data_IF_009583776198
#
_entry.id   IF_009583776198
#
_cell.length_a   1.000
_cell.length_b   1.000
_cell.length_c   1.000
_cell.angle_alpha   90.00
_cell.angle_beta   90.00
_cell.angle_gamma   90.00
#
_symmetry.space_group_name_H-M   'P 1'
#
loop_
_entity.id
_entity.type
_entity.pdbx_description
1 polymer ?
#
# COMPACT_ATOMS: atom_id res chain seq x y z
N UNK A 1 38.96 21.95 9.62
CA UNK A 1 39.05 22.92 8.47
C UNK A 1 37.90 23.22 7.47
N UNK A 2 37.31 24.45 7.55
CA UNK A 2 36.09 24.76 6.73
C UNK A 2 37.13 25.85 5.81
N UNK A 3 36.85 25.06 4.52
CA UNK A 3 36.99 25.51 3.35
C UNK A 3 35.80 26.39 3.11
N UNK A 4 36.02 27.49 2.90
CA UNK A 4 35.63 29.05 2.69
C UNK A 4 35.12 28.79 1.28
N UNK A 5 34.31 28.06 0.26
CA UNK A 5 33.37 27.87 -0.94
C UNK A 5 33.11 29.73 -1.37
N UNK A 6 33.94 30.17 -1.37
CA UNK A 6 33.75 31.60 -2.33
C UNK A 6 33.18 31.25 -3.53
N UNK A 7 31.63 31.85 -3.21
CA UNK A 7 30.85 31.94 -4.84
C UNK A 7 31.04 33.13 -5.59
N UNK A 8 31.50 33.19 -6.27
CA UNK A 8 31.68 34.28 -7.42
C UNK A 8 30.38 34.21 -8.47
N UNK A 9 29.52 35.14 -8.55
CA UNK A 9 28.01 35.00 -9.33
C UNK A 9 29.17 36.01 -10.55
N UNK A 10 28.84 34.81 -11.72
CA UNK A 10 29.59 36.04 -13.07
C UNK A 10 27.85 36.74 -13.76
N UNK A 11 27.86 37.89 -13.45
CA UNK A 11 26.71 38.79 -13.90
C UNK A 11 26.91 39.06 -15.33
N UNK A 12 26.45 38.03 -16.15
CA UNK A 12 26.82 37.51 -17.31
C UNK A 12 26.22 38.93 -18.85
N UNK A 13 25.38 40.05 -17.79
CA UNK A 13 24.46 40.31 -18.63
C UNK A 13 25.46 41.87 -19.40
N UNK A 14 26.10 41.89 -18.87
CA UNK A 14 27.25 42.77 -18.86
C UNK A 14 28.39 42.36 -20.31
N UNK A 15 27.96 41.25 -20.50
CA UNK A 15 29.05 41.00 -21.60
C UNK A 15 28.66 41.42 -23.07
N UNK A 16 28.22 42.04 -23.87
CA UNK A 16 27.60 42.93 -24.60
C UNK A 16 28.78 42.92 -25.97
N UNK A 17 30.12 42.80 -25.87
CA UNK A 17 30.91 42.55 -27.03
C UNK A 17 31.72 41.32 -26.95
N UNK A 18 32.24 41.09 -28.34
CA UNK A 18 33.22 39.74 -28.47
C UNK A 18 34.80 40.02 -27.46
N UNK A 19 34.90 41.61 -27.32
CA UNK A 19 36.38 41.34 -26.40
C UNK A 19 36.13 41.28 -25.63
N UNK A 20 35.23 41.59 -24.96
CA UNK A 20 34.57 40.95 -23.45
C UNK A 20 34.61 39.30 -23.37
N UNK A 21 34.11 38.92 -23.86
CA UNK A 21 33.85 37.49 -24.23
C UNK A 21 35.14 36.82 -24.27
N UNK A 22 36.59 37.05 -25.18
CA UNK A 22 37.42 36.72 -25.05
C UNK A 22 38.19 37.09 -23.61
N UNK A 23 38.12 38.83 -23.15
CA UNK A 23 38.72 38.88 -21.72
C UNK A 23 38.18 37.67 -20.88
N UNK A 24 36.83 37.55 -21.06
CA UNK A 24 36.53 36.53 -20.04
C UNK A 24 36.90 35.38 -20.01
N UNK A 25 37.08 34.72 -21.30
CA UNK A 25 37.73 33.64 -21.80
C UNK A 25 39.28 33.15 -21.08
N UNK A 26 40.14 34.36 -21.15
CA UNK A 26 41.14 34.50 -21.20
C UNK A 26 41.48 34.39 -19.24
N UNK A 27 40.80 35.52 -18.65
CA UNK A 27 40.90 35.76 -17.14
C UNK A 27 40.11 34.74 -16.25
N UNK A 28 39.56 33.61 -16.79
CA UNK A 28 38.93 32.45 -16.27
C UNK A 28 39.44 31.16 -16.55
N UNK A 29 40.82 31.15 -17.13
CA UNK A 29 41.36 29.27 -18.10
C UNK A 29 41.48 28.57 -16.64
N UNK A 30 42.01 29.64 -15.46
CA UNK A 30 42.33 28.30 -14.31
C UNK A 30 41.27 27.90 -13.39
N UNK A 31 40.03 28.83 -13.84
CA UNK A 31 38.72 28.53 -12.79
C UNK A 31 37.88 27.54 -13.36
N UNK A 32 37.15 26.72 -12.31
CA UNK A 32 36.32 25.44 -12.72
C UNK A 32 34.67 26.44 -12.49
N UNK A 33 34.04 26.27 -13.36
CA UNK A 33 32.43 26.78 -13.22
C UNK A 33 31.68 25.45 -13.00
N UNK A 34 30.40 25.82 -12.08
CA UNK A 34 29.83 24.87 -11.85
C UNK A 34 28.53 25.23 -12.86
N UNK A 35 28.27 24.50 -13.38
CA UNK A 35 26.81 25.38 -14.43
C UNK A 35 24.91 25.54 -13.58
N UNK A 36 24.55 25.94 -13.70
CA UNK A 36 23.03 25.68 -13.10
C UNK A 36 22.80 24.69 -12.91
N UNK A 37 21.72 24.53 -11.52
CA UNK A 37 21.60 22.97 -11.37
C UNK A 37 20.54 22.27 -12.53
N UNK A 38 19.72 23.35 -13.15
CA UNK A 38 18.90 23.02 -13.68
C UNK A 38 19.06 22.92 -15.78
N UNK A 39 18.78 21.69 -16.35
CA UNK A 39 18.58 21.60 -17.64
C UNK A 39 18.05 22.53 -18.47
N UNK A 40 17.42 23.35 -17.83
CA UNK A 40 16.18 24.14 -18.81
C UNK A 40 16.53 25.07 -18.49
N UNK A 41 17.84 25.98 -17.58
CA UNK A 41 17.99 27.01 -17.48
C UNK A 41 19.15 27.09 -17.93
N UNK A 42 20.07 26.26 -17.91
CA UNK A 42 21.39 26.05 -19.15
C UNK A 42 20.99 26.48 -20.56
N UNK A 43 20.03 25.75 -21.50
CA UNK A 43 19.36 26.58 -22.75
C UNK A 43 19.03 27.52 -22.91
N UNK A 44 18.03 27.71 -21.87
CA UNK A 44 17.77 29.18 -22.40
C UNK A 44 18.23 30.24 -22.09
N UNK A 45 19.74 30.19 -21.54
CA UNK A 45 20.76 31.03 -21.47
C UNK A 45 21.26 30.69 -22.30
N UNK A 46 21.58 29.46 -23.05
CA UNK A 46 22.19 29.08 -24.34
C UNK A 46 21.78 30.27 -25.44
N UNK A 47 20.48 30.16 -25.30
CA UNK A 47 19.51 30.23 -26.57
C UNK A 47 19.63 32.46 -26.19
N UNK A 48 20.09 32.78 -25.27
CA UNK A 48 19.96 34.21 -24.80
C UNK A 48 21.20 34.83 -25.42
N UNK A 49 22.16 34.03 -25.09
CA UNK A 49 23.50 34.11 -25.16
C UNK A 49 23.57 34.04 -27.15
N UNK A 50 23.13 33.34 -28.09
CA UNK A 50 23.26 33.21 -29.01
C UNK A 50 22.68 34.54 -29.89
N UNK A 51 21.24 34.84 -29.43
CA UNK A 51 20.52 35.74 -30.00
C UNK A 51 21.32 36.97 -29.57
N UNK A 52 21.46 37.29 -28.38
CA UNK A 52 22.50 38.95 -27.52
C UNK A 52 24.10 38.80 -28.93
N UNK A 53 24.52 38.21 -29.34
CA UNK A 53 25.74 38.21 -30.34
C UNK A 53 25.47 38.17 -31.47
N UNK A 54 23.71 37.90 -32.27
CA UNK A 54 23.77 37.83 -33.07
C UNK A 54 24.66 36.69 -33.81
N UNK A 55 24.40 35.29 -33.23
CA UNK A 55 25.53 34.39 -33.67
C UNK A 55 25.44 34.07 -35.19
N UNK A 56 24.07 34.12 -35.91
CA UNK A 56 23.99 33.94 -36.94
C UNK A 56 24.44 34.48 -38.30
N UNK A 57 24.84 35.87 -37.90
CA UNK A 57 25.79 36.62 -38.54
C UNK A 57 26.99 37.22 -38.36
N UNK A 58 27.72 36.19 -37.47
CA UNK A 58 28.87 36.52 -37.03
C UNK A 58 29.72 35.33 -38.19
N UNK A 59 31.06 36.15 -38.00
CA UNK A 59 32.14 35.89 -39.36
C UNK A 59 32.74 34.30 -38.18
N UNK A 60 33.70 33.32 -39.13
CA UNK A 60 33.88 32.14 -38.54
C UNK A 60 34.82 32.27 -37.42
N UNK A 61 35.42 33.11 -37.00
CA UNK A 61 36.45 33.36 -36.20
C UNK A 61 35.59 33.85 -34.91
N UNK A 62 34.35 34.49 -34.79
CA UNK A 62 33.83 35.03 -33.86
C UNK A 62 32.67 33.82 -33.28
N UNK A 63 32.59 33.01 -34.34
CA UNK A 63 31.49 31.62 -34.02
C UNK A 63 32.36 31.11 -33.28
N UNK A 64 33.64 30.77 -33.17
CA UNK A 64 34.54 29.69 -32.70
C UNK A 64 34.46 30.57 -30.98
N UNK A 65 34.95 31.60 -31.29
CA UNK A 65 35.21 32.29 -29.78
C UNK A 65 33.58 32.30 -28.85
N UNK A 66 32.42 32.63 -29.54
CA UNK A 66 30.86 32.55 -28.87
C UNK A 66 30.81 30.80 -28.25
N UNK A 67 31.42 29.76 -29.10
CA UNK A 67 31.01 28.47 -28.98
C UNK A 67 32.37 28.14 -27.88
N UNK A 68 33.16 28.53 -27.91
CA UNK A 68 34.44 28.40 -26.07
C UNK A 68 33.14 28.97 -25.24
N UNK A 69 33.20 29.80 -25.54
CA UNK A 69 32.25 30.57 -24.05
C UNK A 69 31.10 29.90 -23.75
N UNK A 70 30.06 29.56 -24.53
CA UNK A 70 28.79 28.64 -24.25
C UNK A 70 29.41 27.39 -23.63
N UNK A 71 30.08 26.69 -24.18
CA UNK A 71 30.64 25.75 -23.50
C UNK A 71 31.21 25.44 -22.07
N UNK A 72 31.94 26.39 -21.92
CA UNK A 72 32.68 26.90 -20.63
C UNK A 72 31.84 26.96 -19.25
N UNK A 73 30.76 27.98 -19.91
CA UNK A 73 29.53 27.95 -18.81
C UNK A 73 28.71 27.51 -18.86
N UNK A 74 27.87 26.30 -19.51
CA UNK A 74 27.11 25.65 -19.73
C UNK A 74 26.64 24.04 -19.53
N UNK A 75 28.49 23.99 -19.12
CA UNK A 75 28.86 22.23 -18.89
C UNK A 75 28.60 21.55 -20.29
N UNK A 76 28.04 22.14 -21.00
CA UNK A 76 27.74 20.94 -21.87
C UNK A 76 28.63 20.13 -23.11
N UNK A 77 28.86 19.51 -23.46
CA UNK A 77 29.99 19.14 -24.41
C UNK A 77 29.87 19.16 -25.78
N UNK A 78 31.06 19.49 -26.36
CA UNK A 78 30.87 19.88 -28.07
C UNK A 78 30.22 19.15 -28.57
N UNK A 79 29.79 18.01 -29.11
CA UNK A 79 28.77 17.51 -29.68
C UNK A 79 27.80 18.37 -29.58
N UNK A 80 27.25 18.08 -28.03
CA UNK A 80 25.94 18.74 -27.73
C UNK A 80 25.19 19.65 -28.05
N UNK A 81 26.67 20.94 -27.95
CA UNK A 81 26.10 22.10 -27.84
C UNK A 81 26.44 22.60 -29.52
N UNK A 82 27.28 21.94 -30.67
CA UNK A 82 27.07 21.91 -31.87
C UNK A 82 25.49 21.75 -32.02
N UNK A 83 24.80 20.83 -31.51
CA UNK A 83 23.22 20.13 -31.72
C UNK A 83 22.71 21.15 -31.39
N UNK A 84 22.80 22.12 -30.60
CA UNK A 84 22.13 23.00 -30.04
C UNK A 84 22.20 24.38 -30.68
N UNK A 85 23.34 24.58 -31.01
CA UNK A 85 23.25 26.00 -32.09
C UNK A 85 23.12 25.49 -33.40
N UNK A 86 22.89 24.43 -33.98
CA UNK A 86 22.39 24.27 -35.24
C UNK A 86 20.54 24.16 -34.82
N UNK A 87 19.97 23.72 -33.87
CA UNK A 87 18.90 23.82 -34.05
C UNK A 87 18.56 25.26 -33.46
N UNK A 88 18.99 25.86 -33.02
CA UNK A 88 19.31 27.48 -33.12
C UNK A 88 18.67 28.14 -33.65
N UNK A 89 19.90 28.14 -35.00
CA UNK A 89 20.17 28.48 -36.59
C UNK A 89 18.51 28.53 -37.55
N UNK A 90 18.15 27.30 -36.97
CA UNK A 90 17.03 26.59 -37.99
C UNK A 90 15.83 27.23 -37.09
N UNK A 91 16.01 27.73 -36.25
CA UNK A 91 14.46 28.88 -35.77
C UNK A 91 13.73 27.98 -34.87
N UNK A 92 14.21 26.77 -34.55
CA UNK A 92 14.19 26.08 -32.76
C UNK A 92 13.97 26.65 -31.80
N UNK A 93 12.82 26.35 -31.13
CA UNK A 93 13.43 26.56 -29.37
C UNK A 93 13.96 25.87 -28.60
N UNK A 94 14.77 26.16 -27.93
CA UNK A 94 15.50 24.82 -27.53
C UNK A 94 15.20 24.90 -25.86
N UNK A 95 13.93 24.80 -25.73
CA UNK A 95 12.76 24.14 -25.29
C UNK A 95 13.05 22.47 -24.91
N UNK A 96 13.27 21.76 -23.64
CA UNK A 96 13.00 20.46 -23.81
C UNK A 96 11.93 20.01 -23.89
N UNK A 97 11.57 19.10 -25.53
CA UNK A 97 10.19 18.67 -25.55
C UNK A 97 10.85 16.90 -25.63
N UNK A 98 10.62 16.51 -24.49
CA UNK A 98 10.53 15.50 -25.16
C UNK A 98 9.15 14.54 -25.35
N UNK A 99 7.91 15.12 -26.03
CA UNK A 99 7.44 14.20 -26.69
C UNK A 99 7.19 12.72 -26.56
N UNK A 100 5.67 12.07 -26.09
CA UNK A 100 5.94 10.60 -26.38
C UNK A 100 6.13 10.06 -27.95
N UNK A 101 7.50 9.21 -28.20
CA UNK A 101 7.92 9.08 -29.26
C UNK A 101 7.08 8.40 -30.18
N UNK A 102 6.44 8.94 -31.40
CA UNK A 102 5.30 8.74 -32.47
C UNK A 102 5.62 6.93 -32.77
N UNK A 103 6.28 6.39 -32.86
CA UNK A 103 6.64 5.18 -32.93
C UNK A 103 6.52 4.03 -31.92
N UNK A 104 5.42 4.24 -30.94
CA UNK A 104 5.12 2.98 -29.63
C UNK A 104 5.08 1.77 -30.37
N UNK A 105 5.73 0.81 -29.97
CA UNK A 105 5.76 -0.71 -30.70
C UNK A 105 4.14 -1.35 -30.98
N UNK A 106 3.99 -1.41 -31.90
CA UNK A 106 2.79 -2.00 -32.53
C UNK A 106 2.36 -3.28 -31.71
N UNK A 107 1.33 -2.66 -30.90
CA UNK A 107 0.67 -3.76 -29.72
C UNK A 107 0.23 -5.37 -30.32
N UNK A 108 0.73 -6.09 -30.57
CA UNK A 108 0.31 -7.68 -30.60
C UNK A 108 -1.28 -8.46 -30.06
N UNK A 109 -1.59 -7.99 -28.76
CA UNK A 109 -2.41 -8.36 -28.08
C UNK A 109 -3.23 -6.72 -27.96
N UNK A 110 -4.68 -6.87 -28.10
CA UNK A 110 -5.37 -5.80 -28.54
C UNK A 110 -6.28 -5.81 -26.97
N UNK A 111 -6.73 -4.61 -26.78
CA UNK A 111 -8.20 -4.46 -25.46
C UNK A 111 -8.49 -5.36 -25.44
N UNK A 112 -9.37 -5.90 -26.67
CA UNK A 112 -10.27 -7.04 -26.71
C UNK A 112 -9.84 -8.26 -26.40
N UNK A 113 -8.73 -8.77 -26.98
CA UNK A 113 -8.10 -10.09 -26.49
C UNK A 113 -7.96 -9.92 -24.85
N UNK A 114 -7.46 -8.73 -24.33
CA UNK A 114 -7.04 -8.59 -22.79
C UNK A 114 -8.46 -8.48 -21.77
N UNK A 115 -9.72 -8.47 -22.60
CA UNK A 115 -10.96 -8.80 -22.26
C UNK A 115 -11.22 -10.14 -22.02
N UNK A 116 -10.94 -10.50 -23.23
CA UNK A 116 -11.41 -11.72 -23.73
C UNK A 116 -10.36 -12.70 -22.38
N UNK A 117 -8.93 -12.47 -22.20
CA UNK A 117 -8.32 -13.41 -21.32
C UNK A 117 -8.80 -13.00 -19.82
N UNK A 118 -8.93 -11.98 -19.16
CA UNK A 118 -9.85 -11.82 -18.20
C UNK A 118 -11.23 -12.47 -17.35
N UNK A 119 -12.19 -12.22 -18.66
CA UNK A 119 -13.48 -13.00 -18.55
C UNK A 119 -12.85 -14.67 -18.14
N UNK A 120 -12.21 -15.29 -19.28
CA UNK A 120 -11.83 -16.36 -19.32
C UNK A 120 -11.25 -17.25 -17.63
N UNK A 121 -10.31 -16.10 -17.09
CA UNK A 121 -9.78 -16.26 -15.95
C UNK A 121 -10.71 -16.19 -14.95
N UNK A 122 -11.67 -15.13 -14.82
CA UNK A 122 -12.57 -15.08 -13.76
C UNK A 122 -13.50 -16.92 -14.04
N UNK A 123 -13.55 -17.60 -14.77
CA UNK A 123 -14.56 -18.88 -15.02
C UNK A 123 -13.75 -19.50 -14.99
N UNK A 124 -12.31 -19.87 -15.39
CA UNK A 124 -11.54 -20.97 -14.49
C UNK A 124 -10.64 -21.23 -13.17
N UNK A 125 -10.65 -19.28 -13.01
CA UNK A 125 -10.60 -19.72 -11.15
C UNK A 125 -9.27 -19.45 -11.27
N UNK A 126 -8.28 -18.41 -12.49
CA UNK A 126 -7.26 -17.88 -12.13
C UNK A 126 -6.31 -19.12 -12.21
N UNK A 127 -6.19 -19.77 -13.09
CA UNK A 127 -5.35 -20.80 -13.26
C UNK A 127 -3.58 -20.28 -13.55
N UNK A 128 -2.50 -21.01 -13.04
CA UNK A 128 -1.29 -21.02 -13.22
C UNK A 128 -0.94 -20.80 -14.76
N UNK A 129 0.07 -19.98 -15.61
CA UNK A 129 0.11 -19.32 -16.54
C UNK A 129 0.48 -20.59 -17.37
N UNK A 130 1.00 -22.03 -17.42
CA UNK A 130 1.38 -22.28 -18.43
C UNK A 130 -0.34 -23.45 -18.53
N UNK A 131 -0.88 -23.54 -17.57
CA UNK A 131 -2.01 -24.30 -17.62
C UNK A 131 -3.45 -23.05 -18.36
N UNK A 132 -3.25 -21.63 -17.78
CA UNK A 132 -4.29 -21.11 -18.80
C UNK A 132 -3.96 -20.42 -20.20
N UNK A 133 -2.52 -20.74 -20.27
CA UNK A 133 -1.77 -20.84 -22.07
C UNK A 133 -2.59 -22.06 -22.68
N UNK A 134 -2.70 -23.23 -22.49
CA UNK A 134 -3.27 -24.30 -23.12
C UNK A 134 -4.57 -24.21 -22.82
N UNK A 135 -5.30 -23.51 -22.00
CA UNK A 135 -6.90 -23.11 -22.11
C UNK A 135 -7.27 -22.11 -23.33
N UNK A 136 -6.03 -21.06 -23.29
CA UNK A 136 -6.39 -20.30 -24.34
C UNK A 136 -6.12 -20.63 -25.73
N UNK A 137 -5.05 -21.81 -25.88
CA UNK A 137 -4.76 -22.07 -27.23
C UNK A 137 -5.57 -23.03 -27.62
N UNK A 138 -6.61 -24.06 -26.50
CA UNK A 138 -7.96 -25.28 -26.78
C UNK A 138 -9.25 -24.39 -27.09
N UNK A 139 -9.19 -23.32 -26.30
CA UNK A 139 -10.31 -22.21 -26.91
C UNK A 139 -10.64 -22.03 -28.03
N UNK A 140 -9.77 -21.57 -29.43
CA UNK A 140 -9.72 -21.39 -30.24
C UNK A 140 -9.17 -22.63 -31.16
N UNK A 141 -8.16 -24.07 -30.97
CA UNK A 141 -8.04 -25.28 -31.61
C UNK A 141 -8.82 -26.16 -31.44
N UNK A 142 -9.50 -26.45 -30.35
CA UNK A 142 -10.51 -27.35 -30.20
C UNK A 142 -12.36 -27.02 -30.59
N UNK A 143 -12.20 -25.42 -29.75
CA UNK A 143 -13.64 -24.94 -29.56
C UNK A 143 -13.96 -24.12 -31.17
N UNK A 144 -13.31 -23.80 -31.30
CA UNK A 144 -13.09 -22.88 -32.53
C UNK A 144 -13.41 -21.98 -32.20
N UNK A 145 -13.15 -21.10 -31.41
CA UNK A 145 -13.73 -19.58 -30.55
C UNK A 145 -13.00 -19.15 -31.22
N UNK A 146 -13.27 -17.57 -32.10
CA UNK A 146 -12.61 -16.56 -33.12
C UNK A 146 -12.03 -15.64 -32.18
N UNK A 147 -12.72 -15.00 -30.55
CA UNK A 147 -12.01 -14.14 -29.87
C UNK A 147 -10.72 -14.81 -29.05
N UNK A 148 -10.19 -16.17 -29.34
CA UNK A 148 -8.76 -16.51 -29.08
C UNK A 148 -7.44 -16.53 -30.20
N UNK A 149 -8.29 -16.43 -31.61
CA UNK A 149 -7.14 -16.42 -32.60
C UNK A 149 -6.07 -15.89 -31.98
N UNK A 150 -5.84 -14.70 -31.66
CA UNK A 150 -4.48 -14.53 -31.14
C UNK A 150 -3.84 -14.86 -30.04
N UNK A 151 -4.85 -14.85 -28.65
CA UNK A 151 -4.69 -15.74 -27.49
C UNK A 151 -3.72 -17.14 -27.02
N UNK A 152 -4.08 -17.73 -28.76
CA UNK A 152 -4.15 -19.26 -29.01
C UNK A 152 -2.14 -19.11 -28.32
N UNK A 153 -1.26 -17.81 -29.10
CA UNK A 153 0.12 -17.80 -29.70
C UNK A 153 0.77 -17.39 -28.16
N UNK A 154 -0.27 -17.09 -27.41
CA UNK A 154 0.27 -16.39 -25.95
C UNK A 154 1.49 -17.14 -25.32
N UNK A 155 2.26 -16.62 -24.64
CA UNK A 155 3.54 -17.41 -23.89
C UNK A 155 3.41 -17.14 -22.43
N UNK A 156 3.31 -17.86 -21.50
CA UNK A 156 3.59 -17.63 -20.34
C UNK A 156 3.69 -16.92 -20.08
N UNK A 157 5.37 -16.59 -19.74
CA UNK A 157 6.27 -15.32 -19.30
C UNK A 157 4.85 -13.95 -20.26
N UNK A 158 4.46 -13.42 -21.31
CA UNK A 158 3.69 -12.54 -21.78
C UNK A 158 2.59 -12.37 -21.37
N UNK A 159 1.62 -13.75 -20.72
CA UNK A 159 0.57 -13.57 -20.04
C UNK A 159 1.11 -12.89 -18.72
N UNK A 160 1.66 -13.18 -18.10
CA UNK A 160 2.20 -12.23 -16.75
C UNK A 160 2.37 -11.18 -16.85
N UNK A 161 2.76 -10.57 -18.16
CA UNK A 161 2.74 -9.05 -18.19
C UNK A 161 1.48 -8.42 -18.72
N UNK A 162 0.48 -9.48 -19.72
CA UNK A 162 -0.95 -9.08 -19.44
C UNK A 162 -1.54 -8.86 -18.46
N UNK A 163 -1.13 -9.84 -16.79
CA UNK A 163 -1.79 -9.49 -15.78
C UNK A 163 -1.57 -8.37 -15.11
N UNK A 164 -0.56 -7.91 -15.74
CA UNK A 164 -0.20 -6.81 -14.92
C UNK A 164 -0.54 -5.35 -15.54
N UNK A 165 -0.72 -5.46 -16.41
CA UNK A 165 -1.58 -4.26 -17.17
C UNK A 165 -2.48 -3.44 -16.70
N UNK A 166 -2.92 -2.61 -16.65
CA UNK A 166 -3.84 -1.78 -16.00
C UNK A 166 -5.37 -2.51 -16.64
N UNK A 167 -5.26 -2.21 -18.03
CA UNK A 167 -6.62 -2.92 -18.59
C UNK A 167 -7.29 -4.35 -18.32
N UNK A 168 -6.30 -5.12 -18.00
CA UNK A 168 -6.51 -6.60 -17.57
C UNK A 168 -7.28 -6.94 -16.08
N UNK A 169 -6.63 -5.44 -14.77
CA UNK A 169 -6.87 -5.01 -14.17
C UNK A 169 -8.09 -4.36 -14.00
N UNK A 170 -8.66 -3.67 -14.64
CA UNK A 170 -9.81 -3.14 -14.70
C UNK A 170 -11.05 -4.16 -14.84
N UNK A 171 -10.73 -5.34 -15.95
CA UNK A 171 -11.62 -6.03 -15.87
C UNK A 171 -11.52 -7.57 -15.36
N UNK A 172 -10.37 -7.53 -14.50
CA UNK A 172 -10.36 -8.77 -13.28
C UNK A 172 -10.39 -8.57 -12.36
N UNK A 173 -10.61 -7.11 -11.84
CA UNK A 173 -10.67 -7.17 -10.70
C UNK A 173 -12.33 -7.55 -10.23
N UNK A 174 -11.37 -8.57 -9.04
CA UNK A 174 -12.64 -9.02 -8.18
C UNK A 174 -12.78 -8.62 -7.06
N UNK A 175 -13.90 -7.10 -6.57
CA UNK A 175 -13.99 -6.56 -5.29
C UNK A 175 -13.84 -7.67 -4.61
N UNK A 176 -13.24 -8.63 -4.48
CA UNK A 176 -13.43 -9.18 -2.59
C UNK A 176 -13.41 -8.29 -1.96
N UNK A 177 -14.49 -8.51 -0.80
CA UNK A 177 -14.35 -7.57 0.33
C UNK A 177 -13.34 -8.10 1.05
N UNK A 178 -12.69 -6.77 1.50
CA UNK A 178 -11.08 -6.82 2.41
C UNK A 178 -11.17 -8.46 3.47
N UNK A 179 -10.31 -9.09 2.56
CA UNK A 179 -10.57 -10.47 3.37
C UNK A 179 -9.53 -9.82 4.77
N UNK A 180 -10.43 -10.52 5.76
CA UNK A 180 -9.01 -10.49 7.03
C UNK A 180 -7.86 -10.85 7.08
N UNK A 181 -7.50 -10.12 7.54
CA UNK A 181 -5.55 -9.91 6.90
C UNK A 181 -5.39 -11.80 7.44
N UNK A 182 -4.70 -12.08 5.97
CA UNK A 182 -4.24 -13.66 6.54
C UNK A 182 -3.10 -13.87 7.90
N UNK A 183 -3.13 -12.63 8.62
CA UNK A 183 -2.24 -13.13 9.57
C UNK A 183 -2.83 -13.52 11.26
N UNK A 184 -4.01 -12.92 10.68
CA UNK A 184 -4.90 -13.72 11.87
C UNK A 184 -5.63 -15.03 11.53
N UNK A 185 -5.42 -15.47 10.29
CA UNK A 185 -5.57 -17.01 10.26
C UNK A 185 -5.03 -18.33 10.78
N UNK A 186 -3.82 -17.60 11.45
CA UNK A 186 -2.97 -18.57 12.24
C UNK A 186 -2.86 -18.24 13.89
N UNK A 187 -3.52 -17.69 13.94
CA UNK A 187 -4.15 -16.99 16.08
C UNK A 187 -4.95 -18.34 16.29
N UNK A 188 -6.00 -18.44 15.72
CA UNK A 188 -7.13 -19.20 16.20
C UNK A 188 -7.37 -20.39 14.97
N UNK A 189 -7.69 -21.21 15.73
CA UNK A 189 -8.65 -22.51 14.49
C UNK A 189 -9.98 -22.32 14.52
N UNK A 190 -10.20 -22.94 13.32
CA UNK A 190 -11.73 -22.40 12.81
C UNK A 190 -12.28 -23.65 12.79
N UNK A 191 -13.35 -23.59 14.31
CA UNK A 191 -13.58 -24.73 14.26
C UNK A 191 -15.02 -24.01 15.38
N UNK A 192 -16.19 -25.25 16.03
CA UNK A 192 -16.91 -25.23 16.93
C UNK A 192 -15.93 -25.74 18.30
N UNK A 193 -16.54 -25.22 19.08
CA UNK A 193 -16.03 -25.60 21.14
C UNK A 193 -16.50 -27.25 20.85
N UNK A 194 -15.75 -28.38 21.19
CA UNK A 194 -15.59 -30.03 21.33
C UNK A 194 -15.97 -30.07 22.87
N UNK A 195 -16.26 -29.74 23.66
CA UNK A 195 -16.25 -29.83 25.25
C UNK A 195 -16.15 -31.71 25.64
N UNK A 196 -17.02 -32.51 24.84
CA UNK A 196 -16.94 -33.63 25.33
C UNK A 196 -18.01 -33.85 26.31
N UNK A 197 -18.88 -32.80 26.87
CA UNK A 197 -19.58 -33.16 27.75
C UNK A 197 -18.28 -32.84 29.44
N UNK A 198 -17.33 -32.13 28.70
CA UNK A 198 -16.02 -31.79 30.02
C UNK A 198 -16.19 -30.26 30.30
N UNK A 199 -16.61 -29.80 31.49
CA UNK A 199 -16.02 -28.70 31.89
C UNK A 199 -14.79 -27.83 31.12
N UNK A 200 -14.72 -26.52 31.11
CA UNK A 200 -13.36 -25.72 30.82
C UNK A 200 -13.43 -25.48 29.51
N UNK A 201 -14.75 -25.62 28.89
CA UNK A 201 -14.41 -25.33 27.04
C UNK A 201 -15.39 -24.23 27.71
N UNK A 202 -15.04 -22.60 27.39
CA UNK A 202 -15.95 -21.52 27.52
C UNK A 202 -16.00 -20.67 26.24
N UNK A 203 -17.02 -20.20 26.02
CA UNK A 203 -17.36 -19.13 24.75
C UNK A 203 -17.19 -17.63 25.56
N UNK A 204 -16.55 -16.81 24.31
CA UNK A 204 -16.04 -15.41 25.12
C UNK A 204 -17.39 -14.79 24.27
N UNK A 205 -17.49 -13.47 24.52
CA UNK A 205 -18.43 -12.30 23.85
C UNK A 205 -18.32 -10.85 24.64
N UNK A 206 -17.87 -9.86 23.42
CA UNK A 206 -18.13 -8.21 24.16
C UNK A 206 -19.18 -8.18 23.65
N UNK A 207 -19.95 -7.16 25.04
CA UNK A 207 -21.21 -6.04 25.01
C UNK A 207 -21.00 -5.10 25.14
N UNK A 208 -21.02 -3.94 24.56
CA UNK A 208 -20.67 -2.60 24.49
C UNK A 208 -22.30 -1.84 24.98
N UNK A 209 -21.97 -0.58 25.88
CA UNK A 209 -23.03 0.10 26.62
C UNK A 209 -23.01 1.24 25.94
N UNK A 210 -22.48 1.67 24.56
CA UNK A 210 -23.04 2.56 23.49
C UNK A 210 -22.33 3.61 23.65
N UNK A 211 -22.20 4.56 22.60
CA UNK A 211 -21.68 5.82 22.73
C UNK A 211 -22.67 7.04 22.76
N UNK A 212 -22.28 7.92 24.06
CA UNK A 212 -23.49 9.12 23.62
C UNK A 212 -22.48 10.21 23.91
N UNK A 213 -22.79 11.44 23.18
CA UNK A 213 -21.79 12.82 22.91
C UNK A 213 -20.24 12.69 23.03
N UNK A 214 -19.86 11.66 22.20
CA UNK A 214 -18.55 11.60 21.83
C UNK A 214 -17.80 10.84 23.17
N UNK A 215 -18.34 10.39 24.30
CA UNK A 215 -18.19 9.80 25.33
C UNK A 215 -18.23 8.53 25.14
N UNK A 216 -17.05 7.20 24.90
CA UNK A 216 -17.06 5.72 25.09
C UNK A 216 -18.13 5.21 26.37
N UNK A 217 -18.77 4.16 25.99
CA UNK A 217 -19.49 3.14 26.76
C UNK A 217 -18.21 2.08 27.51
N UNK A 218 -18.47 1.49 28.47
CA UNK A 218 -17.93 0.67 29.13
C UNK A 218 -18.23 -0.80 27.87
N UNK A 219 -17.47 -1.64 28.17
CA UNK A 219 -17.53 -3.49 27.21
C UNK A 219 -17.38 -4.82 28.43
N UNK A 220 -18.53 -4.82 28.38
CA UNK A 220 -18.82 -5.97 29.60
C UNK A 220 -18.68 -7.02 28.68
N UNK A 221 -17.40 -7.98 29.43
CA UNK A 221 -16.60 -9.05 28.51
C UNK A 221 -17.39 -10.64 29.58
N UNK A 222 -18.15 -11.12 28.72
CA UNK A 222 -18.97 -12.46 29.12
C UNK A 222 -18.04 -13.60 28.65
N UNK A 223 -18.06 -14.52 29.47
CA UNK A 223 -17.50 -16.00 29.26
C UNK A 223 -18.14 -16.96 29.82
N UNK A 224 -18.41 -17.95 29.37
CA UNK A 224 -19.52 -18.83 29.57
C UNK A 224 -18.57 -19.92 29.24
N UNK A 225 -19.00 -21.05 30.07
CA UNK A 225 -18.77 -22.56 29.81
C UNK A 225 -19.91 -23.24 29.29
N UNK A 226 -19.06 -23.99 28.28
CA UNK A 226 -20.05 -24.69 27.44
C UNK A 226 -21.23 -25.94 27.80
N UNK A 227 -20.78 -26.41 29.09
CA UNK A 227 -21.55 -27.41 29.76
C UNK A 227 -21.98 -27.25 30.78
N UNK A 228 -21.52 -26.56 32.11
CA UNK A 228 -22.06 -26.05 33.16
C UNK A 228 -22.39 -25.00 33.31
N UNK A 229 -22.50 -24.36 32.54
CA UNK A 229 -23.36 -22.96 31.86
C UNK A 229 -22.64 -21.48 33.04
N UNK A 230 -21.20 -22.40 34.00
CA UNK A 230 -20.76 -21.16 34.74
C UNK A 230 -20.51 -20.07 34.05
N UNK A 231 -20.47 -18.83 34.04
CA UNK A 231 -20.70 -17.50 33.53
C UNK A 231 -19.77 -16.90 34.78
N UNK A 232 -18.88 -16.16 33.78
CA UNK A 232 -17.67 -14.98 34.53
C UNK A 232 -17.65 -13.87 33.24
N UNK A 233 -18.56 -12.83 34.33
CA UNK A 233 -18.42 -11.54 33.87
C UNK A 233 -17.16 -10.21 34.01
N UNK A 234 -16.97 -9.34 33.40
CA UNK A 234 -15.63 -8.98 33.47
C UNK A 234 -15.76 -7.33 32.73
N UNK A 235 -15.60 -5.89 33.31
CA UNK A 235 -15.85 -4.94 32.88
C UNK A 235 -14.48 -4.09 32.40
N UNK A 236 -14.65 -3.51 30.98
CA UNK A 236 -13.40 -2.56 30.51
C UNK A 236 -13.19 -1.52 29.95
N UNK A 237 -12.71 -0.45 30.04
CA UNK A 237 -13.13 0.53 29.31
C UNK A 237 -13.12 0.92 27.82
N UNK A 238 -12.16 -0.30 27.36
CA UNK A 238 -12.23 -0.42 26.14
C UNK A 238 -11.75 -1.36 25.42
N UNK A 239 -11.38 -1.73 24.13
CA UNK A 239 -11.50 -3.69 23.91
C UNK A 239 -9.97 -3.30 23.36
N UNK A 240 -9.21 -2.40 23.79
CA UNK A 240 -7.54 -2.29 23.63
C UNK A 240 -6.92 -3.65 24.37
N UNK A 241 -5.68 -3.96 24.20
CA UNK A 241 -4.81 -4.74 24.38
C UNK A 241 -4.65 -4.80 26.15
N UNK A 242 -4.46 -3.79 26.19
CA UNK A 242 -3.74 -3.35 27.79
C UNK A 242 -4.62 -3.38 28.84
N UNK A 243 -5.90 -2.63 28.41
CA UNK A 243 -7.16 -3.91 29.49
C UNK A 243 -7.69 -5.02 29.49
N UNK A 244 -7.67 -5.43 28.03
CA UNK A 244 -7.87 -6.53 27.71
C UNK A 244 -7.23 -7.68 28.40
N UNK A 245 -6.24 -7.95 28.24
CA UNK A 245 -5.08 -9.09 28.63
C UNK A 245 -4.61 -9.06 30.21
N UNK A 246 -5.39 -8.15 31.52
CA UNK A 246 -5.06 -8.39 32.40
C UNK A 246 -6.54 -8.93 32.73
N UNK A 247 -7.25 -8.23 32.52
CA UNK A 247 -8.43 -9.46 32.58
C UNK A 247 -9.23 -10.05 31.75
N UNK A 248 -8.61 -10.73 31.26
CA UNK A 248 -8.86 -11.99 30.65
C UNK A 248 -8.36 -13.19 31.84
N UNK A 249 -6.55 -12.68 32.11
CA UNK A 249 -6.39 -13.51 33.05
C UNK A 249 -7.30 -13.79 34.76
N UNK A 250 -7.75 -12.75 35.01
CA UNK A 250 -8.44 -12.84 35.98
C UNK A 250 -9.63 -13.27 35.75
N UNK A 251 -10.48 -13.60 34.80
CA UNK A 251 -11.55 -13.97 34.47
C UNK A 251 -11.47 -15.53 34.28
N UNK A 252 -10.33 -15.72 33.66
CA UNK A 252 -9.91 -17.27 33.78
C UNK A 252 -9.78 -18.29 34.84
N UNK A 253 -8.96 -17.04 35.76
CA UNK A 253 -8.77 -17.48 37.12
C UNK A 253 -10.09 -17.45 38.45
N UNK A 254 -11.03 -16.83 37.64
CA UNK A 254 -12.39 -16.87 38.67
C UNK A 254 -13.20 -18.50 38.28
N UNK A 255 -12.94 -19.24 37.22
CA UNK A 255 -13.59 -20.51 37.05
C UNK A 255 -13.04 -21.34 38.15
N UNK A 256 -13.76 -22.15 38.55
CA UNK A 256 -14.10 -23.39 39.70
C UNK A 256 -13.28 -24.31 38.90
N UNK A 257 -12.70 -24.79 37.73
CA UNK A 257 -12.14 -25.28 37.07
C UNK A 257 -10.78 -24.86 36.20
N UNK A 258 -10.16 -25.91 35.26
CA UNK A 258 -9.04 -25.75 34.72
C UNK A 258 -10.06 -25.50 33.38
N UNK A 259 -9.81 -24.21 32.63
CA UNK A 259 -9.92 -23.65 31.42
C UNK A 259 -9.15 -24.77 30.43
N UNK A 260 -9.90 -25.44 29.53
CA UNK A 260 -9.36 -26.33 28.13
C UNK A 260 -8.86 -25.79 26.73
N UNK A 261 -10.03 -25.08 27.04
CA UNK A 261 -10.68 -24.51 25.51
C UNK A 261 -11.25 -23.14 25.85
N UNK A 262 -10.94 -22.15 24.89
CA UNK A 262 -11.29 -20.68 24.64
C UNK A 262 -11.85 -20.20 23.16
N UNK A 263 -13.30 -20.03 23.30
CA UNK A 263 -13.98 -19.72 21.99
C UNK A 263 -14.21 -18.39 21.75
N UNK A 264 -14.54 -17.52 20.74
CA UNK A 264 -14.70 -16.40 20.15
C UNK A 264 -15.11 -16.36 18.89
N UNK A 265 -16.38 -15.58 18.30
CA UNK A 265 -16.62 -15.53 17.56
C UNK A 265 -15.87 -14.87 16.52
N UNK A 266 -15.05 -14.29 16.10
CA UNK A 266 -13.88 -13.51 15.87
C UNK A 266 -13.56 -12.81 15.99
N UNK A 267 -14.28 -11.70 16.26
CA UNK A 267 -13.73 -10.56 17.29
C UNK A 267 -12.47 -9.69 17.23
N UNK A 268 -11.60 -9.24 16.82
CA UNK A 268 -10.26 -8.96 16.50
C UNK A 268 -10.01 -8.31 17.54
N UNK A 269 -10.72 -8.27 18.99
CA UNK A 269 -9.77 -7.68 20.35
C UNK A 269 -9.74 -8.75 20.91
N UNK A 270 -10.34 -10.33 20.22
CA UNK A 270 -9.48 -11.90 20.53
C UNK A 270 -8.70 -12.39 19.80
N UNK A 271 -8.58 -12.05 18.69
CA UNK A 271 -7.54 -12.56 17.43
C UNK A 271 -6.69 -11.79 17.58
N UNK A 272 -5.74 -11.55 18.68
CA UNK A 272 -4.48 -11.02 19.40
C UNK A 272 -3.74 -12.13 19.15
N UNK A 273 -2.35 -11.47 19.13
CA UNK A 273 -0.63 -12.42 19.63
C UNK A 273 -0.53 -12.93 20.58
N UNK A 274 -1.05 -11.88 21.39
CA UNK A 274 -0.61 -11.92 22.76
C UNK A 274 -1.24 -12.52 23.80
N UNK A 275 -3.01 -12.95 22.89
CA UNK A 275 -4.23 -13.20 23.63
C UNK A 275 -3.57 -15.15 23.41
N UNK A 276 -3.19 -15.01 22.13
CA UNK A 276 -2.55 -16.47 21.94
C UNK A 276 -1.54 -16.79 22.51
N UNK A 277 -0.34 -15.80 22.56
CA UNK A 277 0.37 -16.40 23.64
C UNK A 277 0.40 -17.07 24.89
N UNK A 278 -0.66 -15.90 26.13
CA UNK A 278 -0.86 -16.14 27.08
C UNK A 278 -2.00 -17.48 26.95
N UNK A 279 -2.87 -17.91 26.47
CA UNK A 279 -3.74 -19.13 26.45
C UNK A 279 -2.68 -20.05 26.34
N UNK A 280 -1.60 -20.52 25.15
CA UNK A 280 -1.10 -20.87 24.63
C UNK A 280 0.15 -21.24 26.21
N UNK A 281 0.45 -20.40 26.92
CA UNK A 281 1.70 -20.45 27.60
C UNK A 281 0.49 -21.81 28.98
N UNK A 282 -0.65 -21.35 29.07
CA UNK A 282 -1.60 -22.19 29.99
C UNK A 282 -2.34 -23.34 29.18
N UNK A 283 -1.91 -23.94 28.36
CA UNK A 283 -2.04 -25.32 27.49
C UNK A 283 -3.39 -24.97 27.21
N UNK A 284 -4.21 -23.09 26.84
CA UNK A 284 -5.48 -23.69 26.41
C UNK A 284 -5.69 -23.27 25.06
N UNK A 285 -6.40 -24.18 24.78
CA UNK A 285 -6.77 -24.30 22.93
C UNK A 285 -7.66 -22.98 22.49
N UNK A 286 -7.23 -22.26 21.53
CA UNK A 286 -7.67 -21.31 21.03
C UNK A 286 -8.47 -21.36 19.85
N UNK A 287 -10.34 -21.45 19.60
CA UNK A 287 -10.38 -21.75 18.85
C UNK A 287 -11.42 -20.39 18.52
N UNK A 288 -12.11 -20.01 17.14
CA UNK A 288 -12.99 -19.39 16.35
C UNK A 288 -14.22 -20.05 15.94
N UNK A 289 -15.25 -18.83 15.64
CA UNK A 289 -16.47 -19.21 14.61
C UNK A 289 -15.89 -19.64 13.62
N UNK A 290 -16.46 -20.46 12.61
CA UNK A 290 -16.55 -20.74 11.31
C UNK A 290 -17.24 -19.37 10.32
N UNK A 291 -17.27 -19.11 9.11
CA UNK A 291 -17.52 -18.38 8.62
C UNK A 291 -19.10 -18.90 8.28
N UNK A 292 -19.69 -17.71 8.72
CA UNK A 292 -21.42 -17.84 8.58
C UNK A 292 -22.00 -18.90 9.51
N UNK A 293 -21.64 -19.23 10.69
CA UNK A 293 -21.79 -20.37 11.58
C UNK A 293 -22.39 -19.59 12.81
N UNK A 294 -23.30 -18.87 13.00
CA UNK A 294 -23.87 -17.98 13.90
C UNK A 294 -23.93 -19.19 15.00
N UNK A 295 -24.60 -20.36 14.86
CA UNK A 295 -24.59 -21.13 15.95
C UNK A 295 -23.58 -21.81 16.68
N UNK A 296 -22.14 -21.25 16.63
CA UNK A 296 -20.80 -21.41 17.35
C UNK A 296 -20.46 -20.84 18.32
N UNK A 297 -21.26 -19.70 18.31
CA UNK A 297 -20.77 -18.54 19.74
C UNK A 297 -22.69 -18.30 20.30
N UNK A 298 -23.53 -19.05 19.65
CA UNK A 298 -24.95 -18.41 20.53
C UNK A 298 -25.17 -18.31 21.70
N UNK A 299 -24.17 -19.48 22.78
CA UNK A 299 -24.79 -19.54 24.15
C UNK A 299 -24.06 -18.42 24.83
N UNK A 300 -23.05 -17.62 24.44
CA UNK A 300 -22.54 -15.99 25.25
C UNK A 300 -23.79 -15.25 24.61
N UNK A 301 -24.41 -14.98 23.23
CA UNK A 301 -24.63 -13.92 22.88
C UNK A 301 -26.03 -14.30 23.28
N UNK A 302 -26.46 -15.47 23.90
CA UNK A 302 -28.33 -15.29 24.25
C UNK A 302 -27.41 -15.12 25.70
N UNK A 303 -26.63 -15.29 26.04
CA UNK A 303 -26.06 -15.24 28.24
C UNK A 303 -25.80 -13.31 28.05
N UNK A 304 -26.12 -12.59 26.98
CA UNK A 304 -25.31 -11.32 26.85
C UNK A 304 -26.68 -10.91 27.15
N UNK A 305 -27.54 -11.09 26.37
CA UNK A 305 -29.09 -10.48 26.23
C UNK A 305 -29.89 -11.11 27.80
N UNK A 306 -30.06 -12.42 28.26
CA UNK A 306 -30.67 -12.93 29.28
C UNK A 306 -29.88 -12.41 30.79
N UNK A 307 -28.67 -12.59 31.08
CA UNK A 307 -27.61 -11.93 31.83
C UNK A 307 -26.92 -10.52 31.90
N UNK A 308 -26.19 -10.51 31.20
CA UNK A 308 -25.15 -8.99 31.19
C UNK A 308 -26.42 -7.91 31.07
N UNK A 309 -27.03 -8.35 30.12
CA UNK A 309 -28.02 -7.06 30.05
C UNK A 309 -29.36 -6.54 31.14
N UNK A 310 -29.42 -7.76 31.54
CA UNK A 310 -30.71 -7.45 32.83
C UNK A 310 -29.67 -7.00 33.77
N UNK A 311 -28.62 -7.32 34.21
CA UNK A 311 -27.71 -6.98 35.23
C UNK A 311 -26.97 -5.28 35.32
N UNK A 312 -26.88 -5.16 33.98
CA UNK A 312 -26.53 -3.89 33.95
C UNK A 312 -26.99 -2.87 32.72
N UNK A 313 -28.08 -3.49 32.57
CA UNK A 313 -29.04 -2.64 31.49
C UNK A 313 -28.91 -2.37 30.12
N UNK A 314 -29.28 -1.41 29.38
CA UNK A 314 -29.03 -0.46 28.29
C UNK A 314 -28.82 0.59 27.96
N UNK A 315 -28.61 1.29 29.40
CA UNK A 315 -28.16 2.35 29.18
C UNK A 315 -26.98 2.73 29.16
N UNK A 316 -26.19 4.24 28.25
CA UNK A 316 -25.02 4.03 28.59
C UNK A 316 -24.38 4.32 30.00
N UNK A 317 -23.00 3.99 29.55
CA UNK A 317 -21.91 3.76 31.10
C UNK A 317 -20.93 4.04 30.79
N UNK A 318 -20.39 5.66 31.23
CA UNK A 318 -19.23 5.86 30.82
C UNK A 318 -18.29 5.05 30.90
N UNK A 319 -17.01 4.96 30.16
CA UNK A 319 -15.83 4.31 30.06
C UNK A 319 -14.82 4.93 31.63
N UNK A 320 -15.20 5.24 32.37
CA UNK A 320 -14.35 5.74 33.42
C UNK A 320 -14.65 4.97 34.91
N UNK A 321 -16.02 4.74 34.62
CA UNK A 321 -16.54 4.10 35.44
C UNK A 321 -16.33 2.23 35.67
N UNK A 322 -15.28 1.70 34.27
CA UNK A 322 -15.62 0.80 34.09
C UNK A 322 -14.75 -0.10 35.63
N UNK A 323 -13.66 0.32 35.99
CA UNK A 323 -13.28 0.15 37.33
C UNK A 323 -13.82 -0.07 38.29
N UNK A 324 -15.06 0.02 38.76
CA UNK A 324 -16.02 0.25 40.09
C UNK A 324 -17.11 -0.80 39.40
N UNK A 325 -16.70 -0.98 38.01
CA UNK A 325 -18.35 -2.10 37.39
C UNK A 325 -17.38 -3.25 37.12
N UNK A 326 -15.95 -3.51 37.36
CA UNK A 326 -15.20 -4.77 37.17
C UNK A 326 -14.94 -5.12 38.60
N UNK A 327 -15.12 -4.39 40.08
CA UNK A 327 -14.59 -4.88 40.80
C UNK A 327 -16.40 -5.12 41.04
N UNK A 328 -17.59 -5.01 40.80
CA UNK A 328 -18.79 -5.59 41.45
C UNK A 328 -18.67 -6.87 40.39
N UNK A 329 -18.29 -7.20 39.36
CA UNK A 329 -18.69 -8.33 38.78
C UNK A 329 -17.33 -9.66 39.52
N UNK A 330 -16.57 -9.07 40.38
CA UNK A 330 -15.42 -10.16 40.99
C UNK A 330 -16.32 -10.34 42.27
N UNK A 331 -16.80 -9.62 43.42
CA UNK A 331 -17.62 -9.36 44.38
C UNK A 331 -18.90 -10.89 44.36
#
# INVERSE_FOLDING_TARGET
>A
MIIYRMIINLNESQIRALDQVRAVLDGTQTLDFAPAACPHERREWVASVLRRFRYDQLKRPHRGLVLRYLRRFSGFGRAHMTRLVQRWVQGQRLAWLKGTPANAFARRYTDEDIFTLAQTEREYGRLSGPAMVVVLRRMYQVYHDERYVRLQHLSASHLYNLRRSQAYRLHHTVYTKTQANPRGAAIAVRRAPAPENRPGFIRIDSVHQGNIDEQRGVYHINAVDCVTQWEVVATVPSLEREHMLPVLRDMIDQFPFRILGFHSDGGSEYINHEVAKMLKEQLIEFTRSRPRRCNDNALAESKNGNVVRKQFGYAHIPAEWAKQFNAFCVD
#
